data_IF_227331886925
#
_entry.id   IF_227331886925
#
_cell.length_a   1.000
_cell.length_b   1.000
_cell.length_c   1.000
_cell.angle_alpha   90.00
_cell.angle_beta   90.00
_cell.angle_gamma   90.00
#
_symmetry.space_group_name_H-M   'P 1'
#
loop_
_entity.id
_entity.type
_entity.pdbx_description
1 polymer ?
#
# COMPACT_ATOMS: atom_id res chain seq x y z
N UNK A 1 -0.61 -14.69 -17.28
CA UNK A 1 -0.21 -15.55 -15.52
C UNK A 1 -0.91 -14.53 -14.98
N UNK A 2 -1.44 -15.53 -13.87
CA UNK A 2 -2.53 -14.96 -12.89
C UNK A 2 -1.35 -14.16 -11.62
N UNK A 3 -1.38 -12.61 -11.28
CA UNK A 3 -0.54 -12.12 -10.05
C UNK A 3 -0.93 -11.82 -8.93
N UNK A 4 -0.26 -12.58 -7.84
CA UNK A 4 -1.28 -12.63 -6.50
C UNK A 4 -1.31 -10.76 -6.04
N UNK A 5 -1.58 -10.42 -5.99
CA UNK A 5 -2.12 -8.89 -5.09
C UNK A 5 -2.56 -8.63 -3.74
N UNK A 6 -1.75 -8.08 -3.29
CA UNK A 6 -1.95 -7.60 -1.98
C UNK A 6 -2.25 -5.96 -2.00
N UNK A 7 -3.17 -5.35 -1.52
CA UNK A 7 -3.88 -4.31 -1.83
C UNK A 7 -3.66 -3.41 -0.42
N UNK A 8 -3.06 -2.74 0.12
CA UNK A 8 -3.38 -1.99 1.18
C UNK A 8 -3.81 -0.49 1.63
N UNK A 9 -5.21 -0.08 1.90
CA UNK A 9 -5.92 0.23 2.30
C UNK A 9 -5.99 0.93 3.42
N UNK A 10 -5.49 2.59 3.13
CA UNK A 10 -5.36 3.61 4.53
C UNK A 10 -6.74 4.54 4.20
N UNK A 11 -7.05 4.76 5.58
CA UNK A 11 -8.12 6.17 5.48
C UNK A 11 -7.44 7.25 5.46
N UNK A 12 -7.82 7.92 4.33
CA UNK A 12 -7.62 9.84 4.55
C UNK A 12 -7.49 10.27 5.40
N UNK A 13 -8.36 10.17 6.55
CA UNK A 13 -8.60 11.36 7.85
C UNK A 13 -7.78 10.39 8.69
N UNK A 14 -7.03 9.53 8.48
CA UNK A 14 -6.06 8.78 9.83
C UNK A 14 -4.90 9.76 8.90
N UNK A 15 -4.66 10.06 7.66
CA UNK A 15 -3.64 10.34 7.08
C UNK A 15 -2.63 11.95 7.92
N UNK A 16 -1.67 11.44 8.61
CA UNK A 16 -1.51 12.22 10.07
C UNK A 16 -1.06 14.03 9.10
N UNK A 17 -1.91 14.40 10.03
CA UNK A 17 -1.69 16.11 9.41
C UNK A 17 -3.08 16.84 8.34
N UNK A 18 -3.77 15.81 7.86
CA UNK A 18 -5.03 16.30 6.57
C UNK A 18 -5.91 17.20 6.91
N UNK A 19 -5.84 18.03 6.31
CA UNK A 19 -7.17 19.10 6.25
C UNK A 19 -8.21 17.71 5.42
N UNK A 20 -9.83 17.93 6.32
CA UNK A 20 -10.32 17.07 6.12
C UNK A 20 -11.50 17.82 4.52
N UNK A 21 -11.09 19.51 4.90
CA UNK A 21 -12.09 20.47 4.11
C UNK A 21 -11.30 20.29 2.70
N UNK A 22 -9.93 19.71 2.49
CA UNK A 22 -8.96 19.82 1.26
C UNK A 22 -8.73 18.84 0.14
N UNK A 23 -10.28 18.52 -0.38
CA UNK A 23 -9.79 17.65 -1.21
C UNK A 23 -8.86 17.33 -1.93
N UNK A 24 -7.75 17.92 -2.24
CA UNK A 24 -6.22 18.10 -3.02
C UNK A 24 -5.35 18.23 -2.14
N UNK A 25 -5.35 18.07 -0.40
CA UNK A 25 -4.21 17.86 0.28
C UNK A 25 -3.23 17.24 0.08
N UNK A 26 -2.36 18.39 -0.41
CA UNK A 26 -0.68 17.55 -1.03
C UNK A 26 -0.15 16.50 0.04
N UNK A 27 -0.87 16.45 1.03
CA UNK A 27 0.30 15.67 2.22
C UNK A 27 -0.66 14.39 1.51
N UNK A 28 -1.78 14.03 1.59
CA UNK A 28 -2.19 12.72 0.71
C UNK A 28 -1.45 11.87 -0.43
N UNK A 29 -0.84 12.95 -0.78
CA UNK A 29 -0.57 12.55 -2.66
C UNK A 29 1.84 11.88 -1.37
N UNK A 30 1.79 13.17 -0.88
CA UNK A 30 3.41 12.78 0.04
C UNK A 30 3.19 12.07 0.63
N UNK A 31 1.62 11.26 1.29
CA UNK A 31 1.83 9.77 2.57
C UNK A 31 1.86 8.62 1.19
N UNK A 32 1.01 8.74 0.20
CA UNK A 32 1.22 7.89 -0.97
C UNK A 32 2.48 7.71 -1.23
N UNK A 33 2.97 8.64 -1.94
CA UNK A 33 4.49 8.21 -2.72
C UNK A 33 5.21 7.74 -1.55
N UNK A 34 5.14 8.28 -0.43
CA UNK A 34 6.63 7.39 0.79
C UNK A 34 5.82 5.94 0.60
N UNK A 35 4.74 5.56 1.31
CA UNK A 35 4.32 4.96 1.69
C UNK A 35 4.86 3.72 0.46
N UNK A 36 3.65 4.18 -0.88
CA UNK A 36 4.51 3.12 -2.32
C UNK A 36 6.10 2.53 -1.95
N UNK A 37 6.89 3.83 -1.80
CA UNK A 37 8.24 3.93 -2.53
C UNK A 37 8.59 3.02 -0.88
N UNK A 38 8.44 3.12 0.22
CA UNK A 38 8.46 2.46 1.37
C UNK A 38 8.30 0.83 1.22
N UNK A 39 6.85 0.31 1.05
CA UNK A 39 6.46 -0.25 0.82
C UNK A 39 7.50 -1.42 -0.02
N UNK A 40 7.60 -1.03 -1.37
CA UNK A 40 8.01 -1.48 -2.32
C UNK A 40 9.59 -1.87 -2.00
N UNK A 41 10.16 -0.84 -1.33
CA UNK A 41 11.39 -1.29 -1.05
C UNK A 41 11.88 -2.85 0.27
N UNK A 42 10.69 -2.68 0.89
CA UNK A 42 10.77 -4.22 1.79
C UNK A 42 10.04 -5.40 1.02
N UNK A 43 9.39 -4.93 -0.06
CA UNK A 43 9.06 -6.37 -0.82
C UNK A 43 9.73 -6.54 -1.37
N UNK A 44 10.83 -5.98 -2.40
CA UNK A 44 11.91 -5.99 -3.14
C UNK A 44 13.36 -6.42 -2.78
N UNK A 45 13.60 -6.07 -1.33
CA UNK A 45 14.51 -6.42 -0.58
C UNK A 45 14.49 -8.15 0.03
N UNK A 46 13.23 -9.03 0.15
CA UNK A 46 13.17 -9.89 -0.19
C UNK A 46 13.12 -10.92 -1.33
N UNK A 47 12.66 -10.37 -2.25
CA UNK A 47 11.96 -10.98 -3.82
C UNK A 47 11.00 -11.17 -3.67
N UNK A 48 10.08 -10.64 -2.45
CA UNK A 48 8.62 -11.02 -2.25
C UNK A 48 8.02 -10.29 -2.68
N UNK A 49 8.24 -9.18 -4.06
CA UNK A 49 6.98 -8.22 -4.71
C UNK A 49 7.62 -7.06 -4.94
N UNK A 50 6.75 -6.54 -5.95
CA UNK A 50 7.12 -5.01 -6.05
C UNK A 50 5.70 -4.39 -6.29
N UNK A 51 5.96 -2.94 -5.94
CA UNK A 51 4.95 -2.06 -6.42
C UNK A 51 3.98 -2.05 -7.91
N UNK A 52 2.62 -1.94 -8.00
CA UNK A 52 2.12 -1.99 -9.18
C UNK A 52 1.49 -0.55 -9.47
N UNK A 53 0.50 0.44 -8.46
CA UNK A 53 0.02 1.65 -8.43
C UNK A 53 -0.37 1.99 -7.08
N UNK A 54 -1.16 3.29 -7.26
CA UNK A 54 -1.22 3.82 -6.50
C UNK A 54 -2.69 4.54 -6.81
N UNK A 55 -4.06 4.54 -6.17
CA UNK A 55 -5.30 5.38 -5.92
C UNK A 55 -5.49 5.76 -5.38
N UNK A 56 -6.16 7.23 -5.37
CA UNK A 56 -6.86 7.81 -4.29
C UNK A 56 -8.48 7.57 -4.92
N UNK A 57 -9.29 7.45 -4.40
CA UNK A 57 -10.95 6.91 -4.08
C UNK A 57 -11.72 7.20 -3.13
N UNK A 58 -12.88 7.88 -3.35
CA UNK A 58 -13.80 8.28 -2.08
C UNK A 58 -12.82 9.28 -1.11
N UNK A 59 -12.76 8.33 0.25
CA UNK A 59 -12.35 8.17 1.48
C UNK A 59 -11.06 7.65 1.66
N UNK A 60 -10.24 6.76 0.49
CA UNK A 60 -9.80 5.86 0.61
C UNK A 60 -8.14 5.86 -0.30
N UNK A 61 -6.90 5.94 0.44
CA UNK A 61 -5.90 5.73 -0.37
C UNK A 61 -5.73 4.24 -0.48
N UNK A 62 -5.92 3.30 -1.59
CA UNK A 62 -5.45 2.16 -2.20
C UNK A 62 -3.87 1.66 -2.92
N UNK A 63 -3.19 1.24 -2.10
CA UNK A 63 -1.70 1.32 -2.58
C UNK A 63 -1.88 -0.41 -3.24
N UNK A 64 -1.64 -0.92 -4.41
CA UNK A 64 -1.24 -2.12 -4.79
C UNK A 64 0.08 -2.28 -5.21
N UNK A 65 0.07 -3.87 -4.73
CA UNK A 65 1.86 -4.66 -5.17
C UNK A 65 1.44 -6.03 -5.51
N UNK A 66 2.04 -6.33 -6.38
CA UNK A 66 2.38 -7.46 -6.70
C UNK A 66 3.35 -8.03 -5.75
N UNK A 67 2.49 -9.36 -5.40
CA UNK A 67 3.41 -11.01 -4.25
C UNK A 67 3.80 -12.29 -4.92
N UNK A 68 4.70 -12.96 -4.18
CA UNK A 68 5.13 -14.16 -5.06
C UNK A 68 3.92 -14.71 -3.94
N UNK A 69 4.54 -14.89 -2.67
CA UNK A 69 3.38 -15.64 -1.67
C UNK A 69 2.98 -14.65 -0.57
N UNK A 70 1.66 -14.66 -0.24
CA UNK A 70 1.41 -13.48 0.76
C UNK A 70 1.51 -13.53 1.61
N UNK A 71 1.86 -14.56 2.67
CA UNK A 71 1.75 -15.00 3.85
C UNK A 71 3.65 -14.70 4.09
N UNK A 72 4.37 -14.60 3.34
CA UNK A 72 5.95 -14.34 3.87
C UNK A 72 6.10 -12.51 3.09
N UNK A 73 4.68 -12.23 2.12
CA UNK A 73 4.77 -10.74 2.30
C UNK A 73 4.51 -10.20 3.11
N UNK A 74 3.34 -10.35 3.92
CA UNK A 74 2.89 -9.90 4.77
C UNK A 74 3.12 -10.22 6.10
N UNK A 75 4.03 -11.48 6.27
CA UNK A 75 5.12 -11.54 8.03
C UNK A 75 6.27 -10.29 7.49
N UNK A 76 6.53 -10.20 6.33
CA UNK A 76 7.64 -9.18 6.28
C UNK A 76 7.30 -7.74 6.68
N UNK A 77 5.90 -7.18 5.91
CA UNK A 77 5.39 -6.06 5.97
C UNK A 77 5.38 -5.88 7.67
N UNK A 78 4.83 -6.52 7.79
CA UNK A 78 4.41 -6.45 9.89
C UNK A 78 5.80 -6.12 10.29
N UNK A 79 6.52 -6.86 10.24
CA UNK A 79 7.77 -6.81 10.72
C UNK A 79 9.00 -5.09 10.70
N UNK A 80 8.75 -4.72 9.42
CA UNK A 80 9.21 -3.80 8.75
C UNK A 80 8.77 -2.56 8.76
N UNK A 81 6.93 -2.71 9.28
CA UNK A 81 6.44 -1.23 9.36
C UNK A 81 6.09 -1.16 10.53
N UNK A 82 6.12 -1.86 11.66
CA UNK A 82 5.68 -1.69 13.34
C UNK A 82 6.43 -0.58 13.29
N UNK A 83 5.09 0.00 14.35
CA UNK A 83 6.31 1.16 14.81
C UNK A 83 6.19 2.74 13.88
N UNK A 84 6.18 2.15 12.45
CA UNK A 84 5.62 3.25 11.43
C UNK A 84 4.50 3.95 11.52
N UNK A 85 3.91 4.97 10.52
CA UNK A 85 3.05 5.83 10.21
C UNK A 85 2.22 4.76 9.17
N UNK A 86 2.88 3.83 8.68
CA UNK A 86 2.07 2.98 7.49
C UNK A 86 1.72 1.86 7.92
N UNK A 87 1.71 1.41 9.57
CA UNK A 87 1.20 0.37 10.33
C UNK A 87 -0.05 0.47 10.82
N UNK A 88 -0.58 1.49 10.32
CA UNK A 88 -2.24 1.62 10.22
C UNK A 88 -3.29 1.40 9.06
N UNK A 89 -2.93 0.47 8.27
CA UNK A 89 -4.20 0.13 7.05
C UNK A 89 -5.52 0.10 7.96
N UNK A 90 -6.22 0.64 7.58
CA UNK A 90 -7.72 -0.05 7.58
C UNK A 90 -8.36 -1.46 7.51
N UNK A 91 -7.62 -1.88 5.98
CA UNK A 91 -7.93 -3.10 5.03
C UNK A 91 -6.90 -3.50 4.68
N UNK A 92 -6.61 -5.20 4.56
CA UNK A 92 -5.30 -5.80 3.52
C UNK A 92 -6.03 -6.58 3.42
N UNK A 93 -6.37 -6.26 1.71
CA UNK A 93 -7.06 -7.44 0.31
C UNK A 93 -5.95 -8.41 0.12
N UNK A 94 -6.37 -9.16 -0.25
CA UNK A 94 -6.02 -10.84 -0.46
C UNK A 94 -6.71 -10.85 -2.44
N UNK A 95 -6.05 -10.96 -3.44
CA UNK A 95 -6.75 -11.55 -4.78
C UNK A 95 -5.80 -11.59 -6.19
N UNK A 96 -6.01 -12.43 -6.77
CA UNK A 96 -5.24 -13.10 -8.73
C UNK A 96 -6.07 -11.99 -9.09
N UNK A 97 -5.02 -11.09 -9.75
CA UNK A 97 -5.26 -10.35 -10.94
C UNK A 97 -4.38 -11.00 -11.97
N UNK A 98 -5.44 -11.10 -13.50
CA UNK A 98 -4.71 -11.58 -14.62
C UNK A 98 -3.82 -10.42 -15.59
N UNK A 99 -4.60 -9.02 -15.22
CA UNK A 99 -4.06 -8.27 -15.54
C UNK A 99 -2.91 -7.02 -15.25
N UNK A 100 -2.51 -7.07 -14.11
CA UNK A 100 -1.79 -6.63 -13.21
C UNK A 100 0.01 -6.66 -13.76
N UNK A 101 0.07 -7.03 -14.76
CA UNK A 101 1.72 -7.29 -15.00
C UNK A 101 1.49 -6.80 -16.75
N UNK A 102 0.52 -5.70 -16.94
CA UNK A 102 0.72 -4.95 -18.77
C UNK A 102 1.77 -3.50 -18.29
#
# INVERSE_FOLDING_TARGET
MEHRIIEICYDLDAIPGRSPDDPHDPRVERFRDIAMARIDQVLSGGDLGYGLDAAIEDDRLRLRFVVQDFDAAEIRLDSELDGTAWNFPVEVLRYWDVRAAA
#
